data_IF_584187398870
#
_entry.id   IF_584187398870
#
_cell.length_a   1.000
_cell.length_b   1.000
_cell.length_c   1.000
_cell.angle_alpha   90.00
_cell.angle_beta   90.00
_cell.angle_gamma   90.00
#
_symmetry.space_group_name_H-M   'P 1'
#
loop_
_entity.id
_entity.type
_entity.pdbx_description
1 polymer ?
#
# COMPACT_ATOMS: atom_id res chain seq x y z
N UNK A 1 -32.22 31.23 27.86
CA UNK A 1 -32.77 30.50 26.63
C UNK A 1 -32.53 28.74 26.81
N UNK A 2 -33.34 28.48 26.93
CA UNK A 2 -33.04 26.76 27.50
C UNK A 2 -32.91 26.17 25.70
N UNK A 3 -31.42 25.60 25.53
CA UNK A 3 -31.13 25.03 24.63
C UNK A 3 -31.35 23.32 24.56
N UNK A 4 -32.03 23.29 23.51
CA UNK A 4 -33.27 22.15 23.59
C UNK A 4 -32.21 20.63 23.02
N UNK A 5 -31.97 19.91 23.49
CA UNK A 5 -30.96 19.20 23.43
C UNK A 5 -30.90 18.48 21.79
N UNK A 6 -29.42 18.33 20.92
CA UNK A 6 -29.76 18.03 19.63
C UNK A 6 -31.00 16.53 19.64
N UNK A 7 -31.10 16.38 18.42
CA UNK A 7 -32.25 15.29 18.59
C UNK A 7 -31.69 14.15 17.84
N UNK A 8 -31.98 12.79 18.52
CA UNK A 8 -31.05 11.34 18.94
C UNK A 8 -30.73 10.90 17.43
N UNK A 9 -31.63 11.27 16.38
CA UNK A 9 -31.34 10.98 15.11
C UNK A 9 -29.73 11.57 14.53
N UNK A 10 -29.80 13.12 15.15
CA UNK A 10 -28.41 14.07 14.69
C UNK A 10 -27.06 13.48 15.15
N UNK A 11 -27.50 13.12 16.34
CA UNK A 11 -26.31 12.61 17.59
C UNK A 11 -25.58 11.02 16.68
N UNK A 12 -26.56 10.38 16.16
CA UNK A 12 -26.36 9.18 15.55
C UNK A 12 -25.45 9.36 14.23
N UNK A 13 -26.12 10.46 13.54
CA UNK A 13 -25.52 11.15 12.21
C UNK A 13 -24.31 11.27 12.17
N UNK A 14 -24.00 11.99 13.25
CA UNK A 14 -22.54 12.53 13.55
C UNK A 14 -21.62 11.53 14.11
N UNK A 15 -22.06 10.87 14.67
CA UNK A 15 -21.34 8.88 15.13
C UNK A 15 -21.25 8.55 14.45
N UNK A 16 -21.98 8.07 13.10
CA UNK A 16 -21.65 7.56 11.96
C UNK A 16 -20.53 8.04 10.95
N UNK A 17 -20.65 9.68 11.13
CA UNK A 17 -19.77 10.24 10.06
C UNK A 17 -18.28 10.47 10.54
N UNK A 18 -18.46 10.33 12.13
CA UNK A 18 -17.11 10.38 12.41
C UNK A 18 -16.38 8.70 12.75
N UNK A 19 -17.17 8.23 12.69
CA UNK A 19 -16.72 6.75 12.65
C UNK A 19 -16.37 6.42 11.22
N UNK A 20 -16.81 6.91 10.21
CA UNK A 20 -16.18 6.81 8.57
C UNK A 20 -14.73 7.27 8.77
N UNK A 21 -14.95 8.78 9.13
CA UNK A 21 -13.76 9.49 9.35
C UNK A 21 -12.25 8.88 9.88
N UNK A 22 -12.84 8.09 11.01
CA UNK A 22 -11.70 7.29 11.95
C UNK A 22 -11.65 5.80 11.20
N UNK A 23 -12.41 5.25 10.38
CA UNK A 23 -12.28 4.11 9.66
C UNK A 23 -11.61 3.85 8.34
N UNK A 24 -11.27 5.25 7.67
CA UNK A 24 -10.16 6.29 6.95
C UNK A 24 -9.32 6.05 7.98
N UNK A 25 -8.90 6.60 8.60
CA UNK A 25 -7.59 6.66 9.52
C UNK A 25 -6.84 5.63 10.15
N UNK A 26 -8.16 4.38 10.48
CA UNK A 26 -7.82 2.99 10.82
C UNK A 26 -7.15 2.01 9.89
N UNK A 27 -7.92 2.83 8.35
CA UNK A 27 -7.30 2.04 7.04
C UNK A 27 -6.10 2.62 6.56
N UNK A 28 -5.83 3.47 6.50
CA UNK A 28 -4.27 3.75 6.14
C UNK A 28 -2.96 2.91 7.07
N UNK A 29 -2.56 2.51 6.01
CA UNK A 29 -1.29 1.40 6.16
C UNK A 29 -0.44 1.99 7.36
N UNK A 30 0.22 1.53 8.13
CA UNK A 30 1.10 2.35 9.23
C UNK A 30 2.43 2.76 8.41
N UNK A 31 2.27 4.16 8.12
CA UNK A 31 3.92 4.92 7.50
C UNK A 31 5.22 3.40 7.69
N UNK A 32 5.38 2.88 6.59
CA UNK A 32 6.23 1.61 6.53
C UNK A 32 7.79 2.23 7.30
N UNK A 33 8.19 3.43 6.92
CA UNK A 33 9.11 4.21 7.22
C UNK A 33 9.61 4.04 8.91
N UNK A 34 8.36 4.92 9.38
CA UNK A 34 7.97 4.54 11.18
C UNK A 34 7.73 3.16 11.38
N UNK A 35 7.27 1.76 10.86
CA UNK A 35 7.14 0.73 11.11
C UNK A 35 8.68 0.01 11.21
N UNK A 36 9.69 0.48 10.26
CA UNK A 36 11.13 -0.32 9.81
C UNK A 36 11.98 0.49 11.31
N UNK A 37 11.29 1.62 11.70
CA UNK A 37 12.40 2.37 12.31
C UNK A 37 11.82 1.97 14.22
N UNK A 38 10.71 1.34 14.21
CA UNK A 38 10.04 1.08 15.60
C UNK A 38 10.64 -0.50 15.72
N UNK A 39 10.98 -1.22 14.31
CA UNK A 39 11.60 -2.97 14.22
C UNK A 39 13.41 -2.51 14.71
N UNK A 40 13.46 -1.22 14.42
CA UNK A 40 14.86 -1.23 14.73
C UNK A 40 15.13 -0.78 16.07
N UNK A 41 14.59 0.23 16.31
CA UNK A 41 14.52 0.07 17.99
C UNK A 41 13.74 -0.89 18.91
N UNK A 42 13.45 -1.68 18.55
CA UNK A 42 12.82 -2.79 19.24
C UNK A 42 13.98 -3.75 19.14
N UNK A 43 15.09 -3.76 18.18
CA UNK A 43 16.04 -4.80 17.92
C UNK A 43 15.22 -5.96 17.30
N UNK A 44 14.76 -5.68 16.71
CA UNK A 44 14.04 -7.07 15.76
C UNK A 44 14.38 -7.46 14.54
N UNK A 45 15.05 -6.37 14.20
CA UNK A 45 15.83 -5.99 12.79
C UNK A 45 17.34 -5.66 12.96
N UNK A 46 18.18 -6.01 12.55
CA UNK A 46 19.33 -5.10 12.37
C UNK A 46 19.62 -3.68 11.70
N UNK A 47 21.02 -3.14 11.80
CA UNK A 47 20.77 -2.15 10.84
C UNK A 47 20.80 -2.05 9.21
N UNK A 48 21.60 -3.73 8.90
CA UNK A 48 21.79 -3.71 7.74
C UNK A 48 20.41 -3.50 6.92
N UNK A 49 19.10 -4.40 7.74
CA UNK A 49 17.72 -4.88 7.11
C UNK A 49 16.90 -3.30 7.33
N UNK A 50 17.42 -2.46 8.29
CA UNK A 50 16.71 -1.14 9.06
C UNK A 50 16.92 -0.51 7.04
N UNK A 51 18.70 -0.53 6.62
CA UNK A 51 18.66 0.58 6.04
C UNK A 51 17.97 0.26 4.42
N UNK A 52 18.36 -1.41 4.15
CA UNK A 52 17.34 -1.57 3.03
C UNK A 52 15.78 -1.46 2.89
N UNK A 53 15.23 -1.74 4.12
CA UNK A 53 13.89 -1.05 3.95
C UNK A 53 13.25 0.67 4.04
N UNK A 54 14.56 1.19 4.56
CA UNK A 54 14.65 2.58 4.38
C UNK A 54 14.88 2.71 2.99
N UNK A 55 15.58 2.51 2.29
CA UNK A 55 16.22 2.59 0.71
C UNK A 55 15.04 2.23 -0.03
N UNK A 56 14.24 1.18 0.22
CA UNK A 56 13.37 0.71 -0.56
C UNK A 56 12.25 1.47 -0.09
N UNK A 57 11.30 2.06 0.76
CA UNK A 57 10.34 3.18 1.32
C UNK A 57 10.68 4.31 0.51
N UNK A 58 11.90 5.14 0.36
CA UNK A 58 12.16 6.48 -0.05
C UNK A 58 12.44 6.33 -0.98
N UNK A 59 12.14 5.21 -1.91
CA UNK A 59 12.95 5.30 -3.33
C UNK A 59 11.21 5.50 -3.97
N UNK A 60 11.12 6.63 -4.48
CA UNK A 60 9.81 7.35 -5.67
C UNK A 60 9.79 6.63 -6.55
N UNK A 61 10.62 5.57 -7.57
CA UNK A 61 10.26 4.69 -8.43
C UNK A 61 9.52 3.90 -7.64
N UNK A 62 9.79 2.85 -6.43
CA UNK A 62 9.39 1.72 -5.94
C UNK A 62 7.62 2.46 -5.63
N UNK A 63 7.49 3.57 -5.25
CA UNK A 63 6.57 3.98 -4.70
C UNK A 63 5.45 4.28 -5.80
N UNK A 64 6.03 5.02 -7.00
CA UNK A 64 5.34 4.69 -8.00
C UNK A 64 4.64 3.63 -8.57
N UNK A 65 5.65 2.62 -9.16
CA UNK A 65 5.42 1.18 -9.58
C UNK A 65 4.44 0.60 -8.17
N UNK A 66 4.09 0.59 -6.73
CA UNK A 66 3.38 0.04 -5.78
C UNK A 66 2.28 0.93 -6.52
N UNK A 67 2.00 2.23 -6.37
CA UNK A 67 0.67 2.94 -6.80
C UNK A 67 -0.11 2.70 -8.01
N UNK A 68 0.61 2.31 -9.08
CA UNK A 68 -0.09 1.97 -10.61
C UNK A 68 -0.90 0.47 -9.93
N UNK A 69 0.07 -0.45 -9.17
CA UNK A 69 -0.16 -2.20 -9.25
C UNK A 69 -0.85 -2.41 -8.03
N UNK A 70 -1.34 -1.77 -6.98
CA UNK A 70 -1.86 -2.02 -5.60
C UNK A 70 -3.66 -1.72 -6.03
N UNK A 71 -3.42 -0.90 -7.20
CA UNK A 71 -5.12 -0.77 -7.80
C UNK A 71 -5.62 -2.58 -8.34
N UNK A 72 -4.97 -3.11 -8.24
CA UNK A 72 -5.29 -4.58 -9.36
C UNK A 72 -5.94 -5.27 -8.52
N UNK A 73 -6.85 -6.14 -8.28
CA UNK A 73 -7.66 -7.03 -7.92
C UNK A 73 -6.55 -8.25 -7.29
N UNK A 74 -6.08 -8.27 -6.20
CA UNK A 74 -5.68 -9.45 -6.07
C UNK A 74 -4.15 -9.01 -6.10
N UNK A 75 -3.38 -7.54 -6.29
CA UNK A 75 -2.04 -7.11 -6.08
C UNK A 75 -2.37 -6.51 -4.63
N UNK A 76 -2.05 -7.12 -3.14
CA UNK A 76 -2.08 -6.14 -2.52
C UNK A 76 -0.66 -6.03 -1.84
N UNK A 77 0.04 -5.50 -1.02
CA UNK A 77 0.88 -4.72 -0.24
C UNK A 77 2.59 -5.52 -0.82
N UNK A 78 2.52 -6.97 0.07
CA UNK A 78 3.27 -7.79 -0.71
C UNK A 78 3.91 -8.13 -2.03
N UNK A 79 2.71 -7.97 -2.99
CA UNK A 79 3.02 -8.61 -4.38
C UNK A 79 3.50 -7.14 -4.92
N UNK A 80 2.96 -5.78 -4.16
CA UNK A 80 3.17 -4.56 -5.35
C UNK A 80 4.88 -4.64 -4.74
N UNK A 81 5.18 -4.66 -3.48
CA UNK A 81 6.67 -4.57 -3.29
C UNK A 81 7.70 -5.45 -4.30
N UNK A 82 7.08 -6.68 -4.25
CA UNK A 82 7.31 -7.89 -5.42
C UNK A 82 7.54 -7.48 -6.66
N UNK A 83 6.35 -6.63 -7.06
CA UNK A 83 6.79 -6.33 -8.50
C UNK A 83 7.60 -4.95 -8.43
N UNK A 84 7.65 -4.10 -7.54
CA UNK A 84 8.64 -3.40 -7.23
C UNK A 84 10.06 -3.05 -7.25
N UNK A 85 10.30 -4.30 -6.58
CA UNK A 85 11.89 -4.46 -6.71
C UNK A 85 12.51 -5.31 -7.81
N UNK A 86 11.67 -5.83 -8.78
CA UNK A 86 11.86 -6.54 -9.93
C UNK A 86 11.76 -5.39 -11.01
N UNK A 87 11.18 -4.53 -10.99
CA UNK A 87 11.16 -3.96 -12.39
C UNK A 87 11.90 -1.87 -12.07
N UNK A 88 12.58 -1.72 -12.81
CA UNK A 88 13.75 -0.32 -12.66
C UNK A 88 12.53 0.84 -12.83
N UNK A 89 11.44 0.63 -13.50
CA UNK A 89 10.79 1.71 -13.84
C UNK A 89 9.06 1.60 -14.05
N UNK A 90 8.15 2.22 -13.87
CA UNK A 90 6.67 2.09 -14.78
C UNK A 90 7.16 1.11 -16.27
N UNK A 91 8.10 2.05 -16.71
CA UNK A 91 8.40 1.52 -18.72
C UNK A 91 9.01 0.45 -18.58
N UNK A 92 9.84 0.17 -17.74
CA UNK A 92 10.57 -1.24 -17.79
C UNK A 92 9.44 -2.37 -17.54
N UNK A 93 8.27 -2.09 -16.84
CA UNK A 93 6.95 -2.61 -16.62
C UNK A 93 5.98 -3.08 -17.21
N UNK A 94 5.84 -1.83 -18.56
CA UNK A 94 4.91 -1.73 -19.57
C UNK A 94 5.73 -2.38 -20.65
N UNK A 95 6.98 -2.54 -20.79
CA UNK A 95 7.78 -3.31 -21.61
C UNK A 95 8.05 -4.91 -21.50
N UNK A 96 7.10 -5.30 -20.34
CA UNK A 96 7.32 -6.27 -19.74
C UNK A 96 6.19 -7.62 -19.94
N UNK A 97 6.66 -8.62 -20.43
CA UNK A 97 5.64 -9.90 -20.94
C UNK A 97 5.17 -10.58 -19.69
N UNK A 98 3.87 -11.19 -19.58
CA UNK A 98 3.47 -12.02 -18.93
C UNK A 98 4.18 -13.01 -18.10
N UNK A 99 5.18 -13.63 -19.04
CA UNK A 99 6.55 -14.85 -18.44
C UNK A 99 7.06 -14.25 -17.71
N UNK A 100 7.49 -12.79 -17.76
CA UNK A 100 8.61 -12.11 -16.90
C UNK A 100 7.87 -11.47 -15.27
N UNK A 101 6.53 -11.46 -16.08
CA UNK A 101 5.47 -10.91 -14.39
C UNK A 101 5.47 -11.89 -13.84
N UNK A 102 5.18 -13.26 -14.35
CA UNK A 102 4.95 -14.48 -13.23
C UNK A 102 6.37 -14.79 -12.59
N UNK A 103 7.02 -14.69 -13.11
CA UNK A 103 8.55 -14.81 -12.09
C UNK A 103 8.51 -13.96 -11.28
N UNK A 104 8.08 -12.95 -10.93
CA UNK A 104 7.89 -12.24 -9.32
C UNK A 104 6.95 -13.16 -8.10
N UNK A 105 7.40 -13.44 -7.47
CA UNK A 105 6.80 -14.08 -6.02
C UNK A 105 5.84 -13.82 -6.16
N UNK A 106 4.50 -14.45 -5.86
CA UNK A 106 3.11 -14.00 -5.69
C UNK A 106 2.53 -13.93 -7.14
N UNK A 107 2.67 -13.37 -8.02
CA UNK A 107 2.54 -13.36 -9.38
C UNK A 107 2.18 -14.45 -10.14
N UNK A 108 1.09 -15.31 -10.48
CA UNK A 108 0.57 -16.02 -11.42
C UNK A 108 -0.03 -15.55 -12.65
N UNK A 109 -0.19 -16.33 -13.54
CA UNK A 109 -0.80 -15.79 -14.72
C UNK A 109 -1.81 -14.89 -14.90
N UNK A 110 -3.51 -14.81 -14.42
CA UNK A 110 -4.17 -14.56 -13.97
C UNK A 110 -3.56 -12.71 -13.55
N UNK A 111 -2.77 -12.79 -12.51
CA UNK A 111 -2.64 -11.37 -11.77
C UNK A 111 -2.10 -10.88 -12.93
N UNK A 112 -0.55 -11.49 -13.44
CA UNK A 112 0.31 -10.81 -14.58
C UNK A 112 -0.54 -10.21 -15.75
N UNK A 113 -1.72 -10.73 -15.92
CA UNK A 113 -2.77 -10.52 -17.23
C UNK A 113 -3.11 -9.08 -16.51
N UNK A 114 -3.35 -8.88 -15.52
CA UNK A 114 -4.18 -8.37 -14.57
C UNK A 114 -3.29 -6.97 -14.37
N UNK A 115 -2.23 -7.14 -14.47
CA UNK A 115 -1.28 -6.01 -14.02
C UNK A 115 -1.33 -5.83 -15.37
N UNK A 116 -0.59 -6.49 -16.58
CA UNK A 116 -0.57 -5.48 -17.86
C UNK A 116 -1.74 -4.82 -18.38
N UNK A 117 -3.19 -5.49 -18.63
CA UNK A 117 -4.10 -4.24 -18.36
C UNK A 117 -4.30 -3.27 -17.87
N UNK A 118 -3.26 -3.26 -16.87
CA UNK A 118 -3.75 -2.08 -15.96
C UNK A 118 -2.86 -0.71 -16.58
N UNK A 119 -1.49 -1.11 -16.86
CA UNK A 119 -0.48 -0.40 -17.29
C UNK A 119 -0.43 -0.16 -18.58
N UNK A 120 -1.68 -0.46 -19.36
CA UNK A 120 -1.44 -0.41 -21.25
C UNK A 120 -1.80 1.10 -21.85
#
# INVERSE_FOLDING_TARGET
MSGDPLPLWFVLAVAVVLASYAKDYFESDPDPVAQARQAYAAGEIDHAEYERRLEFHLDDRNERIRAVVEDVSGVGEEISEAIAREYDSLDDLRESDRERLEGVPGVGAQRAEAVLERIE
#
